data_IF_631865306649
#
_entry.id   IF_631865306649
#
_cell.length_a   1.000
_cell.length_b   1.000
_cell.length_c   1.000
_cell.angle_alpha   90.00
_cell.angle_beta   90.00
_cell.angle_gamma   90.00
#
_symmetry.space_group_name_H-M   'P 1'
#
loop_
_entity.id
_entity.type
_entity.pdbx_description
1 polymer ?
#
# COMPACT_ATOMS: atom_id res chain seq x y z
N UNK A 1 -25.39 24.58 14.54
CA UNK A 1 -24.87 23.25 15.15
C UNK A 1 -25.15 23.51 16.68
N UNK A 2 -26.34 22.42 16.98
CA UNK A 2 -26.58 22.89 18.61
C UNK A 2 -25.36 22.24 19.32
N UNK A 3 -25.60 22.75 20.92
CA UNK A 3 -24.50 22.17 21.88
C UNK A 3 -24.81 20.85 22.02
N UNK A 4 -25.61 20.42 22.14
CA UNK A 4 -25.68 18.61 22.12
C UNK A 4 -24.53 17.89 20.94
N UNK A 5 -25.03 18.58 19.28
CA UNK A 5 -24.03 17.88 18.55
C UNK A 5 -22.38 17.94 18.54
N UNK A 6 -22.20 19.50 19.17
CA UNK A 6 -21.24 19.86 19.33
C UNK A 6 -19.97 18.60 20.50
N UNK A 7 -20.79 18.57 21.57
CA UNK A 7 -20.46 17.29 22.85
C UNK A 7 -20.82 15.86 21.75
N UNK A 8 -21.50 15.96 21.07
CA UNK A 8 -21.24 14.27 20.50
C UNK A 8 -20.10 14.42 19.36
N UNK A 9 -20.08 15.32 19.52
CA UNK A 9 -18.39 15.21 18.01
C UNK A 9 -17.14 15.35 19.16
N UNK A 10 -17.33 16.32 20.05
CA UNK A 10 -16.32 15.96 20.93
C UNK A 10 -16.19 14.67 21.44
N UNK A 11 -17.05 14.24 22.13
CA UNK A 11 -16.89 12.63 22.91
C UNK A 11 -16.48 11.47 21.57
N UNK A 12 -16.76 11.70 20.66
CA UNK A 12 -16.50 11.04 18.89
C UNK A 12 -14.87 11.23 19.04
N UNK A 13 -14.31 12.24 18.73
CA UNK A 13 -13.08 12.86 19.14
C UNK A 13 -12.10 12.04 20.04
N UNK A 14 -12.57 12.31 21.61
CA UNK A 14 -11.97 11.77 22.35
C UNK A 14 -11.88 10.60 21.96
N UNK A 15 -13.03 9.47 22.27
CA UNK A 15 -12.80 8.39 22.01
C UNK A 15 -11.87 7.79 20.79
N UNK A 16 -12.00 9.01 19.09
CA UNK A 16 -10.66 8.29 18.56
C UNK A 16 -9.35 8.98 18.51
N UNK A 17 -9.13 9.72 19.56
CA UNK A 17 -7.91 9.50 20.42
C UNK A 17 -7.22 8.50 21.53
N UNK A 18 -8.30 8.15 22.01
CA UNK A 18 -7.61 6.74 22.77
C UNK A 18 -7.05 5.51 22.45
N UNK A 19 -5.80 5.39 22.21
CA UNK A 19 -4.86 4.35 21.63
C UNK A 19 -6.44 3.02 21.99
N UNK A 20 -6.57 1.92 20.62
CA UNK A 20 -7.20 1.19 20.61
C UNK A 20 -6.68 0.10 21.67
N UNK A 21 -7.49 -0.59 22.69
CA UNK A 21 -7.12 -1.52 23.21
C UNK A 21 -7.41 -3.20 22.37
N UNK A 22 -6.70 -4.03 22.30
CA UNK A 22 -6.75 -5.52 21.54
C UNK A 22 -7.30 -6.40 22.36
N UNK A 23 -8.24 -6.52 21.93
CA UNK A 23 -9.34 -7.36 23.07
C UNK A 23 -10.13 -8.58 22.41
N UNK A 24 -9.70 -8.75 21.02
CA UNK A 24 -9.91 -10.22 20.58
C UNK A 24 -9.78 -10.91 21.43
N UNK A 25 -10.47 -12.17 21.38
CA UNK A 25 -9.88 -13.25 22.01
C UNK A 25 -9.33 -14.64 21.02
N UNK A 26 -9.33 -14.39 20.06
CA UNK A 26 -8.91 -14.96 18.80
C UNK A 26 -8.01 -14.35 17.73
N UNK A 27 -6.95 -14.55 17.04
CA UNK A 27 -6.60 -13.88 15.88
C UNK A 27 -7.40 -14.50 14.64
N UNK A 28 -7.93 -13.70 14.05
CA UNK A 28 -8.50 -14.40 12.39
C UNK A 28 -7.50 -13.25 11.46
N UNK A 29 -8.25 -13.92 9.80
CA UNK A 29 -7.88 -13.15 8.60
C UNK A 29 -8.02 -11.99 8.70
N UNK A 30 -8.67 -11.39 9.32
CA UNK A 30 -9.03 -9.65 9.08
C UNK A 30 -7.89 -9.16 10.22
N UNK A 31 -7.32 -9.34 10.88
CA UNK A 31 -6.29 -9.03 11.87
C UNK A 31 -4.83 -8.87 10.42
N UNK A 32 -4.99 -9.40 9.66
CA UNK A 32 -4.04 -9.32 8.69
C UNK A 32 -4.25 -8.37 7.16
N UNK A 33 -5.70 -8.04 7.28
CA UNK A 33 -6.35 -7.59 6.06
C UNK A 33 -5.60 -6.01 5.51
N UNK A 34 -5.08 -5.18 6.39
CA UNK A 34 -4.38 -3.93 6.59
C UNK A 34 -6.24 -3.02 6.85
N UNK A 35 -7.07 -3.45 7.35
CA UNK A 35 -8.21 -2.92 7.94
C UNK A 35 -8.08 -2.53 9.14
N UNK A 36 -9.45 -2.02 9.87
CA UNK A 36 -9.85 -1.95 10.90
C UNK A 36 -9.41 -2.67 12.10
N UNK A 37 -9.31 -4.05 11.70
CA UNK A 37 -8.80 -4.79 12.68
C UNK A 37 -7.52 -4.77 12.60
N UNK A 38 -6.80 -5.39 11.76
CA UNK A 38 -5.20 -4.78 11.55
C UNK A 38 -4.57 -3.89 12.47
N UNK A 39 -5.11 -2.67 12.55
CA UNK A 39 -4.92 -1.11 13.19
C UNK A 39 -4.98 -1.48 14.50
N UNK A 40 -6.14 -2.67 14.99
CA UNK A 40 -6.63 -2.52 16.64
C UNK A 40 -5.34 -3.32 16.92
N UNK A 41 -4.81 -4.01 16.19
CA UNK A 41 -3.77 -5.28 16.46
C UNK A 41 -2.60 -4.61 17.22
N UNK A 42 -2.29 -3.85 15.87
CA UNK A 42 -0.87 -2.95 15.78
C UNK A 42 -0.68 -1.90 16.74
N UNK A 43 -1.74 -1.15 16.69
CA UNK A 43 -1.99 -0.08 17.65
C UNK A 43 -2.45 -0.64 19.36
N UNK A 44 -3.22 -1.33 19.42
CA UNK A 44 -3.43 -2.09 20.66
C UNK A 44 -2.33 -2.95 21.50
N UNK A 45 -1.74 -3.58 20.64
CA UNK A 45 -0.94 -4.98 21.25
C UNK A 45 0.40 -4.50 20.67
N UNK A 46 0.79 -4.80 19.40
CA UNK A 46 2.06 -4.65 19.05
C UNK A 46 2.84 -3.38 19.12
N UNK A 47 2.23 -1.82 18.91
CA UNK A 47 3.07 -0.46 19.31
C UNK A 47 3.36 -0.73 20.23
N UNK A 48 2.14 -1.07 21.58
CA UNK A 48 2.26 -0.51 23.10
C UNK A 48 3.87 -1.82 23.56
N UNK A 49 4.24 -2.62 23.13
CA UNK A 49 4.84 -3.42 23.23
C UNK A 49 6.49 -2.82 22.77
N UNK A 50 6.42 -2.67 21.65
CA UNK A 50 7.93 -2.50 20.90
C UNK A 50 8.03 -0.75 20.74
N UNK A 51 7.33 -0.16 21.34
CA UNK A 51 7.36 1.53 21.49
C UNK A 51 9.09 2.26 21.66
N UNK A 52 9.04 2.74 20.16
CA UNK A 52 10.23 3.60 19.73
C UNK A 52 10.23 4.51 18.80
N UNK A 53 11.00 5.40 18.72
CA UNK A 53 10.83 7.09 17.86
C UNK A 53 10.48 6.54 16.48
N UNK A 54 10.87 4.83 15.82
CA UNK A 54 11.39 4.91 14.85
C UNK A 54 10.13 3.74 14.14
N UNK A 55 9.27 3.42 15.56
CA UNK A 55 8.06 2.82 14.89
C UNK A 55 7.17 3.68 14.91
N UNK A 56 6.87 4.65 15.74
CA UNK A 56 5.58 5.72 16.43
C UNK A 56 5.19 6.25 14.80
N UNK A 57 5.72 6.22 13.84
CA UNK A 57 5.23 7.13 12.43
C UNK A 57 4.24 6.15 11.79
N UNK A 58 4.49 4.39 12.09
CA UNK A 58 3.99 3.44 11.51
C UNK A 58 3.95 3.48 9.63
N UNK A 59 4.53 4.22 9.30
CA UNK A 59 5.03 4.46 7.99
C UNK A 59 5.52 3.20 7.76
N UNK A 60 5.79 3.33 6.09
CA UNK A 60 5.92 1.82 5.14
C UNK A 60 7.30 1.49 5.31
N UNK A 61 8.12 2.73 5.46
CA UNK A 61 9.71 2.32 5.86
C UNK A 61 9.97 2.93 7.43
N UNK A 62 10.51 2.85 8.57
CA UNK A 62 10.96 2.99 9.22
C UNK A 62 12.55 3.69 9.16
N UNK A 63 12.63 5.15 10.02
CA UNK A 63 13.63 6.18 9.51
C UNK A 63 14.47 5.95 10.88
N UNK A 64 16.26 5.02 10.81
CA UNK A 64 16.77 4.94 12.20
C UNK A 64 17.97 5.82 11.37
N UNK A 65 18.55 6.44 12.20
CA UNK A 65 19.24 7.61 12.38
C UNK A 65 20.62 7.08 12.10
N UNK A 66 21.21 7.33 11.32
CA UNK A 66 22.99 6.56 11.06
C UNK A 66 24.01 8.06 10.51
N UNK A 67 24.83 8.50 11.62
CA UNK A 67 25.40 9.10 11.28
C UNK A 67 24.79 10.82 11.20
N UNK A 68 24.98 11.19 9.77
CA UNK A 68 24.49 12.97 9.50
C UNK A 68 23.22 12.04 8.55
N UNK A 69 23.00 10.78 8.16
CA UNK A 69 21.62 9.96 7.03
C UNK A 69 20.77 9.27 8.42
N UNK A 70 19.90 9.33 7.13
CA UNK A 70 18.89 8.33 8.42
C UNK A 70 18.92 6.99 7.15
N UNK A 71 18.81 5.63 7.53
CA UNK A 71 18.80 4.61 7.17
C UNK A 71 16.70 4.18 7.13
N UNK A 72 16.50 4.05 5.56
CA UNK A 72 15.56 3.45 5.69
C UNK A 72 15.44 1.86 5.88
N UNK A 73 14.59 1.23 6.96
CA UNK A 73 14.36 -0.16 6.87
C UNK A 73 12.74 -0.56 6.93
N UNK A 74 12.27 -1.65 6.08
CA UNK A 74 11.13 -1.96 6.15
C UNK A 74 11.36 -3.50 5.86
N UNK A 75 10.36 -4.57 6.65
CA UNK A 75 9.94 -5.90 5.86
C UNK A 75 8.58 -5.98 5.59
N UNK A 76 8.37 -7.34 4.58
CA UNK A 76 6.84 -7.60 4.51
C UNK A 76 7.27 -9.34 4.43
N UNK A 77 6.14 -9.76 4.32
CA UNK A 77 5.53 -11.13 4.42
C UNK A 77 4.71 -11.55 3.49
N UNK A 78 5.25 -12.01 2.38
CA UNK A 78 4.07 -12.57 1.14
C UNK A 78 3.60 -14.30 1.51
N UNK A 79 2.52 -13.95 1.16
CA UNK A 79 1.85 -15.68 1.38
C UNK A 79 0.64 -15.62 -0.12
N UNK A 80 0.74 -14.90 -1.11
CA UNK A 80 -0.24 -14.92 -2.10
C UNK A 80 -0.39 -16.25 -2.24
N UNK A 81 -1.69 -16.85 -2.85
CA UNK A 81 -2.23 -17.99 -3.59
C UNK A 81 -3.12 -17.57 -4.49
N UNK A 82 -2.54 -18.48 -5.85
CA UNK A 82 -1.55 -18.94 -6.71
C UNK A 82 -0.33 -18.28 -6.52
N UNK A 83 0.79 -19.39 -6.11
CA UNK A 83 2.09 -18.63 -5.91
C UNK A 83 2.29 -18.14 -7.71
N UNK A 84 2.10 -18.63 -8.96
CA UNK A 84 2.63 -17.86 -9.98
C UNK A 84 1.10 -17.67 -10.39
N UNK A 85 0.51 -15.86 -11.03
CA UNK A 85 -0.50 -16.04 -11.27
C UNK A 85 -0.33 -14.80 -12.40
N UNK A 86 -1.34 -14.09 -13.48
CA UNK A 86 -0.86 -13.96 -14.52
C UNK A 86 -0.15 -12.12 -14.16
N UNK A 87 0.23 -11.80 -14.69
CA UNK A 87 1.57 -10.58 -14.73
C UNK A 87 2.26 -10.81 -13.44
N UNK A 88 2.84 -12.03 -12.74
CA UNK A 88 3.97 -12.22 -11.69
C UNK A 88 4.02 -13.05 -11.05
N UNK A 89 4.65 -13.61 -9.81
CA UNK A 89 4.67 -14.67 -8.91
C UNK A 89 5.06 -14.03 -7.66
N UNK A 90 4.94 -14.72 -6.45
CA UNK A 90 5.37 -14.62 -5.52
C UNK A 90 6.83 -14.30 -5.20
N UNK A 91 7.71 -14.46 -6.00
CA UNK A 91 9.05 -13.92 -5.76
C UNK A 91 9.24 -12.54 -6.17
N UNK A 92 9.11 -12.89 -7.56
CA UNK A 92 8.71 -11.22 -8.15
C UNK A 92 7.94 -9.85 -6.84
N UNK A 93 6.77 -10.88 -6.54
CA UNK A 93 5.97 -9.73 -5.65
C UNK A 93 6.90 -9.30 -4.86
N UNK A 94 7.46 -10.12 -4.05
CA UNK A 94 8.09 -9.94 -2.67
C UNK A 94 9.34 -9.31 -2.52
N UNK A 95 9.85 -8.95 -3.73
CA UNK A 95 11.24 -7.97 -4.20
C UNK A 95 10.68 -6.48 -4.48
N UNK A 96 9.45 -7.00 -5.51
CA UNK A 96 9.20 -5.26 -5.76
C UNK A 96 8.12 -4.82 -4.38
N UNK A 97 7.49 -5.28 -3.47
CA UNK A 97 7.11 -4.96 -2.52
C UNK A 97 8.06 -4.32 -2.05
N UNK A 98 8.73 -5.02 -1.17
CA UNK A 98 10.02 -3.97 -0.16
C UNK A 98 10.49 -3.41 -1.04
N UNK A 99 10.83 -3.13 -2.57
CA UNK A 99 11.51 -2.30 -2.96
C UNK A 99 10.85 -1.30 -2.81
N UNK A 100 9.43 -1.24 -2.95
CA UNK A 100 8.42 0.07 -3.26
C UNK A 100 8.06 0.81 -1.67
N UNK A 101 8.09 -0.54 -0.34
CA UNK A 101 7.84 0.60 0.72
C UNK A 101 9.30 1.58 0.43
N UNK A 102 10.04 1.09 0.50
CA UNK A 102 11.54 2.17 0.39
C UNK A 102 11.37 3.48 -0.32
N UNK A 103 10.90 2.94 -1.87
CA UNK A 103 11.09 4.08 -2.38
C UNK A 103 9.80 4.98 -2.58
N UNK A 104 8.40 4.56 -1.73
CA UNK A 104 7.67 5.82 -1.90
C UNK A 104 7.98 6.62 -0.38
N UNK A 105 8.96 6.00 0.78
CA UNK A 105 9.24 6.36 1.88
C UNK A 105 9.88 7.82 1.57
N UNK A 106 10.70 7.36 0.17
CA UNK A 106 11.72 8.83 -0.13
C UNK A 106 12.90 8.57 -0.22
N UNK A 107 13.21 6.77 -0.15
CA UNK A 107 14.97 5.82 0.09
C UNK A 107 15.17 5.52 -1.10
N UNK A 108 16.37 5.85 -1.38
CA UNK A 108 17.09 4.83 -2.42
C UNK A 108 17.65 3.59 -1.97
N UNK A 109 16.92 2.30 -2.22
CA UNK A 109 17.05 1.18 -2.16
C UNK A 109 18.45 0.67 -1.99
N UNK A 110 19.46 -0.19 -1.04
CA UNK A 110 20.57 -0.54 -1.20
C UNK A 110 20.67 -1.80 -1.23
N UNK A 111 19.64 -2.75 -0.71
CA UNK A 111 19.61 -4.24 -0.86
C UNK A 111 18.21 -5.23 -0.11
N UNK A 112 18.49 -6.26 -0.43
CA UNK A 112 17.41 -7.11 0.27
C UNK A 112 18.29 -8.11 1.17
N UNK A 113 17.56 -8.55 2.17
CA UNK A 113 17.35 -10.62 2.65
C UNK A 113 16.17 -10.32 1.83
N UNK A 114 16.22 -12.19 2.35
CA UNK A 114 15.31 -12.93 1.68
C UNK A 114 15.23 -14.04 2.40
N UNK A 115 14.23 -14.57 3.56
CA UNK A 115 13.83 -15.71 4.20
C UNK A 115 12.71 -16.13 3.33
N UNK A 116 13.17 -18.01 3.16
CA UNK A 116 12.15 -18.56 2.87
C UNK A 116 11.97 -19.58 3.72
N UNK A 117 10.28 -19.78 3.76
CA UNK A 117 9.46 -20.82 4.38
C UNK A 117 8.86 -21.76 3.78
N UNK A 118 9.48 -22.97 3.34
CA UNK A 118 9.17 -23.85 2.06
C UNK A 118 8.13 -25.11 2.89
N UNK A 119 7.08 -25.20 2.36
CA UNK A 119 5.97 -26.71 2.63
C UNK A 119 7.54 -27.59 2.17
N UNK A 120 7.29 -29.15 2.87
CA UNK A 120 7.69 -30.21 2.39
C UNK A 120 6.66 -30.73 1.10
N UNK A 121 8.16 -30.58 0.19
CA UNK A 121 6.58 -31.41 -1.05
C UNK A 121 6.71 -30.33 -1.63
N UNK A 122 6.89 -29.06 -1.97
CA UNK A 122 6.90 -27.87 -3.05
C UNK A 122 7.75 -28.94 -3.96
N UNK A 123 7.44 -28.77 -5.21
CA UNK A 123 8.30 -29.25 -6.67
C UNK A 123 9.76 -28.16 -6.58
N UNK A 124 10.45 -28.97 -6.87
CA UNK A 124 11.69 -28.09 -6.61
C UNK A 124 11.46 -27.12 -7.94
N UNK A 125 10.61 -27.24 -9.23
CA UNK A 125 10.72 -26.75 -10.44
C UNK A 125 9.93 -25.56 -9.76
N UNK A 126 9.01 -25.25 -9.33
CA UNK A 126 8.30 -24.44 -8.55
C UNK A 126 9.08 -23.55 -7.95
N UNK A 127 9.87 -24.06 -7.17
CA UNK A 127 10.92 -23.39 -6.12
C UNK A 127 12.11 -22.72 -7.25
N UNK A 128 12.52 -22.95 -7.62
CA UNK A 128 13.45 -22.54 -8.88
C UNK A 128 13.43 -21.27 -9.98
N UNK A 129 11.57 -21.55 -10.28
CA UNK A 129 10.89 -20.29 -11.12
C UNK A 129 10.94 -19.11 -9.75
N UNK A 130 10.37 -19.08 -8.91
CA UNK A 130 10.63 -18.30 -7.75
C UNK A 130 11.70 -17.77 -7.66
N UNK A 131 12.67 -18.90 -7.42
CA UNK A 131 14.42 -17.82 -6.81
C UNK A 131 14.44 -17.14 -8.34
N UNK A 132 14.24 -17.55 -9.72
CA UNK A 132 14.76 -16.89 -10.91
C UNK A 132 13.77 -15.21 -10.84
N UNK A 133 12.55 -15.64 -10.15
CA UNK A 133 11.82 -14.42 -10.68
C UNK A 133 12.10 -13.24 -10.03
N UNK A 134 12.41 -13.69 -8.36
CA UNK A 134 13.14 -12.46 -7.86
C UNK A 134 14.54 -12.14 -8.09
N UNK A 135 15.47 -12.87 -8.48
CA UNK A 135 16.50 -12.68 -9.12
C UNK A 135 16.66 -11.50 -10.27
N UNK A 136 15.35 -11.39 -11.45
CA UNK A 136 14.89 -10.92 -12.20
C UNK A 136 14.69 -9.66 -11.73
N UNK A 137 13.95 -9.49 -10.82
CA UNK A 137 12.84 -8.18 -9.87
C UNK A 137 13.87 -7.53 -9.13
N UNK A 138 14.66 -8.19 -8.83
CA UNK A 138 16.39 -7.75 -7.88
C UNK A 138 16.98 -6.67 -8.97
N UNK A 139 17.10 -7.85 -10.13
CA UNK A 139 17.98 -6.71 -11.22
C UNK A 139 17.65 -5.62 -11.99
N UNK A 140 15.71 -6.31 -12.19
CA UNK A 140 14.84 -4.62 -12.55
C UNK A 140 15.18 -3.47 -11.45
N UNK A 141 14.90 -3.38 -10.16
CA UNK A 141 15.35 -3.00 -8.93
C UNK A 141 16.75 -2.08 -9.02
N UNK A 142 17.57 -2.90 -10.01
CA UNK A 142 18.91 -2.62 -9.34
C UNK A 142 19.86 -2.50 -8.01
N UNK A 143 18.99 -3.68 -7.46
CA UNK A 143 19.57 -3.70 -6.11
C UNK A 143 20.18 -5.80 -5.81
N UNK A 144 20.85 -5.88 -4.99
CA UNK A 144 21.61 -7.34 -4.65
C UNK A 144 20.04 -7.35 -3.62
N UNK A 145 19.99 -8.81 -3.19
CA UNK A 145 20.10 -10.19 -2.65
C UNK A 145 20.84 -10.43 -1.75
N UNK A 146 21.06 -9.26 -0.93
CA UNK A 146 22.58 -9.60 -0.03
C UNK A 146 22.83 -10.33 1.05
N UNK A 147 21.40 -11.66 1.26
CA UNK A 147 22.13 -12.47 2.86
C UNK A 147 20.40 -13.31 2.58
N UNK A 148 19.98 -13.98 3.09
CA UNK A 148 18.83 -14.90 3.19
C UNK A 148 18.72 -15.82 4.38
N UNK A 149 17.69 -16.87 4.63
CA UNK A 149 17.61 -18.08 5.33
C UNK A 149 16.58 -18.69 5.09
N UNK A 150 16.59 -20.04 5.13
CA UNK A 150 15.85 -20.56 4.62
C UNK A 150 15.59 -21.96 5.90
N UNK A 151 13.93 -22.06 5.63
CA UNK A 151 13.20 -23.12 6.63
C UNK A 151 12.55 -24.03 5.77
N UNK A 152 11.92 -25.22 6.00
CA UNK A 152 11.51 -26.09 5.56
C UNK A 152 10.48 -26.86 6.74
N UNK A 153 9.32 -26.61 6.50
CA UNK A 153 8.18 -26.74 7.80
C UNK A 153 7.14 -28.58 7.11
N UNK A 154 6.77 -29.04 7.71
CA UNK A 154 6.47 -30.39 7.56
C UNK A 154 5.66 -30.15 6.71
N UNK A 155 4.67 -30.94 5.98
CA UNK A 155 3.71 -31.05 5.01
C UNK A 155 2.17 -30.98 5.41
N UNK A 156 1.44 -29.76 5.02
CA UNK A 156 0.11 -29.41 5.78
C UNK A 156 0.52 -28.72 7.29
N UNK A 157 1.74 -28.04 6.81
CA UNK A 157 2.32 -27.02 7.95
C UNK A 157 2.25 -25.61 7.28
N UNK A 158 2.45 -25.50 6.28
CA UNK A 158 2.94 -24.04 5.41
C UNK A 158 1.34 -24.34 3.89
N UNK A 159 1.77 -23.74 2.54
CA UNK A 159 1.21 -23.61 1.80
C UNK A 159 1.66 -23.23 0.86
N UNK A 160 2.63 -24.30 0.47
CA UNK A 160 4.13 -24.61 -0.33
C UNK A 160 4.80 -23.54 -0.12
N UNK A 161 5.11 -22.42 -0.24
CA UNK A 161 5.85 -21.26 -0.61
C UNK A 161 5.28 -20.56 0.36
N UNK A 162 6.36 -19.55 1.40
CA UNK A 162 5.87 -17.94 2.16
C UNK A 162 7.37 -17.60 1.83
N UNK A 163 7.27 -16.24 1.53
CA UNK A 163 8.52 -15.76 1.55
C UNK A 163 8.63 -14.49 2.75
N UNK A 164 9.39 -13.99 2.78
CA UNK A 164 9.93 -12.65 4.01
C UNK A 164 11.27 -11.96 3.41
N UNK A 165 10.70 -10.78 3.33
CA UNK A 165 12.17 -9.82 2.60
C UNK A 165 11.80 -9.16 3.83
N UNK A 166 13.55 -8.19 3.61
CA UNK A 166 13.12 -7.08 4.61
C UNK A 166 14.15 -6.32 3.32
N UNK A 167 14.22 -5.04 3.53
CA UNK A 167 14.55 -3.77 2.79
C UNK A 167 15.69 -2.69 3.57
N UNK A 168 17.14 -2.48 3.21
CA UNK A 168 17.16 -1.29 3.70
C UNK A 168 17.73 -0.40 2.68
N UNK A 169 17.59 1.09 3.04
CA UNK A 169 17.99 1.93 2.11
C UNK A 169 18.65 3.22 2.82
N UNK A 170 19.15 4.27 1.96
CA UNK A 170 19.50 5.59 2.84
C UNK A 170 18.03 6.35 2.06
N UNK A 171 17.39 7.25 3.05
CA UNK A 171 16.50 8.28 2.97
C UNK A 171 17.15 9.59 2.75
N UNK A 172 16.27 10.06 1.71
CA UNK A 172 17.04 11.52 1.13
C UNK A 172 16.16 12.81 2.26
N UNK A 173 17.76 13.50 2.04
CA UNK A 173 17.39 14.31 2.90
C UNK A 173 16.56 15.69 2.85
N UNK A 174 16.36 15.54 1.17
CA UNK A 174 15.60 16.88 0.55
C UNK A 174 14.09 16.51 0.60
N UNK A 175 13.82 15.10 1.28
CA UNK A 175 12.60 14.88 1.01
C UNK A 175 11.71 15.09 2.49
N UNK A 176 10.63 15.52 2.91
CA UNK A 176 9.93 15.21 4.58
C UNK A 176 8.72 14.80 3.74
N UNK A 177 8.75 13.19 3.48
CA UNK A 177 7.41 12.64 3.59
C UNK A 177 6.65 12.26 4.71
N UNK A 178 5.97 13.09 4.76
CA UNK A 178 4.63 12.95 6.03
C UNK A 178 3.78 13.24 5.54
N UNK A 179 2.37 12.57 6.64
CA UNK A 179 1.20 13.04 6.62
C UNK A 179 0.96 14.00 7.50
N UNK A 180 1.77 14.46 8.28
CA UNK A 180 2.31 16.10 8.80
C UNK A 180 2.57 17.22 7.49
N UNK A 181 3.06 17.01 6.56
CA UNK A 181 3.39 17.97 5.70
C UNK A 181 2.62 18.36 4.79
N UNK A 182 1.58 17.44 4.78
CA UNK A 182 0.21 17.64 4.07
C UNK A 182 -0.41 18.90 4.25
N UNK A 183 -1.14 20.06 3.26
CA UNK A 183 -2.15 21.08 3.67
C UNK A 183 -3.16 21.14 2.60
N UNK A 184 -4.42 21.66 3.16
CA UNK A 184 -5.59 21.74 2.05
C UNK A 184 -5.24 22.30 1.21
N UNK A 185 -5.73 22.09 -0.15
CA UNK A 185 -5.21 22.39 -1.60
C UNK A 185 -4.51 21.37 -2.38
N UNK A 186 -3.69 20.98 -1.48
CA UNK A 186 -2.63 20.31 -1.94
C UNK A 186 -3.07 18.72 -2.92
N UNK A 187 -2.73 18.37 -4.27
CA UNK A 187 -3.54 16.99 -4.99
C UNK A 187 -3.23 15.71 -5.29
N UNK A 188 -3.85 15.19 -4.74
CA UNK A 188 -3.80 13.22 -5.05
C UNK A 188 -3.61 12.65 -6.23
N UNK A 189 -2.87 12.78 -6.13
CA UNK A 189 -1.84 11.78 -7.72
C UNK A 189 -2.20 10.03 -7.35
N UNK A 190 -2.69 9.29 -8.06
CA UNK A 190 -2.26 8.14 -8.80
C UNK A 190 -2.17 7.61 -9.78
N UNK A 191 -0.73 7.18 -9.48
CA UNK A 191 0.18 6.44 -10.79
C UNK A 191 -0.17 5.78 -11.67
N UNK A 192 -1.70 5.16 -11.77
CA UNK A 192 -2.34 4.78 -12.46
C UNK A 192 -3.13 3.65 -12.05
N UNK A 193 -3.62 3.00 -13.20
CA UNK A 193 -4.99 2.11 -12.71
C UNK A 193 -4.60 1.30 -11.75
N UNK A 194 -6.72 1.26 -11.15
CA UNK A 194 -6.58 0.80 -9.69
C UNK A 194 -7.31 -0.55 -9.72
N UNK A 195 -6.71 -1.54 -8.84
CA UNK A 195 -7.42 -2.43 -8.03
C UNK A 195 -6.83 -4.14 -9.50
N UNK A 196 -5.87 -3.86 -9.76
CA UNK A 196 -5.48 -4.76 -11.14
C UNK A 196 -4.56 -5.78 -10.78
N UNK A 197 -3.58 -5.81 -9.50
CA UNK A 197 -3.65 -6.99 -8.82
C UNK A 197 -4.65 -7.61 -8.12
N UNK A 198 -5.07 -7.58 -7.47
CA UNK A 198 -6.14 -8.38 -6.59
C UNK A 198 -7.42 -8.56 -7.42
N UNK A 199 -7.61 -8.43 -8.59
CA UNK A 199 -8.38 -9.01 -9.90
C UNK A 199 -7.84 -9.72 -10.55
N UNK A 200 -6.18 -10.08 -10.24
CA UNK A 200 -5.65 -11.07 -11.50
C UNK A 200 -5.46 -11.91 -10.39
N UNK A 201 -5.60 -11.84 -8.98
CA UNK A 201 -5.36 -12.47 -7.91
C UNK A 201 -6.73 -13.68 -7.93
N UNK A 202 -7.77 -13.26 -7.97
CA UNK A 202 -9.35 -13.03 -7.67
C UNK A 202 -9.45 -14.06 -9.21
N UNK A 203 -9.11 -13.64 -10.18
CA UNK A 203 -9.44 -14.82 -11.52
C UNK A 203 -8.37 -15.90 -11.53
N UNK A 204 -6.81 -15.70 -11.06
CA UNK A 204 -6.33 -16.78 -10.82
C UNK A 204 -6.72 -17.82 -9.89
N UNK A 205 -7.66 -17.40 -8.96
CA UNK A 205 -7.80 -18.51 -8.30
C UNK A 205 -9.22 -19.61 -8.66
N UNK A 206 -9.83 -18.56 -9.35
CA UNK A 206 -11.13 -19.46 -10.16
C UNK A 206 -12.32 -19.09 -9.06
N UNK A 207 -12.10 -17.67 -8.52
CA UNK A 207 -12.90 -17.43 -7.67
C UNK A 207 -14.03 -16.59 -8.51
N UNK A 208 -13.82 -16.21 -9.81
CA UNK A 208 -14.42 -15.88 -10.73
C UNK A 208 -14.68 -16.72 -12.21
N UNK A 209 -15.45 -16.82 -12.74
CA UNK A 209 -16.18 -17.34 -14.00
C UNK A 209 -15.59 -16.49 -15.06
N UNK A 210 -14.74 -15.92 -14.82
CA UNK A 210 -14.51 -14.42 -15.59
C UNK A 210 -13.48 -15.13 -16.59
N UNK A 211 -13.49 -15.07 -18.38
CA UNK A 211 -12.70 -15.21 -19.10
C UNK A 211 -12.06 -13.82 -19.18
N UNK A 212 -11.90 -13.06 -18.71
CA UNK A 212 -10.71 -11.91 -18.97
C UNK A 212 -9.37 -11.66 -18.69
N UNK A 213 -8.53 -11.31 -19.45
CA UNK A 213 -7.19 -10.96 -19.19
C UNK A 213 -7.03 -9.85 -18.74
N UNK A 214 -7.22 -10.13 -16.84
CA UNK A 214 -6.14 -8.97 -16.28
C UNK A 214 -4.63 -9.72 -15.53
N UNK A 215 -3.74 -8.36 -15.73
CA UNK A 215 -2.10 -8.82 -15.10
C UNK A 215 -2.02 -7.90 -14.35
N UNK A 216 -1.56 -8.50 -13.07
CA UNK A 216 -1.19 -8.18 -11.60
C UNK A 216 -0.07 -7.36 -12.32
N UNK A 217 -0.25 -5.74 -11.45
CA UNK A 217 0.52 -4.70 -11.79
C UNK A 217 1.95 -4.42 -10.97
N UNK A 218 2.05 -5.46 -10.44
CA UNK A 218 3.79 -5.49 -9.63
C UNK A 218 4.88 -4.92 -10.27
N UNK A 219 5.29 -3.99 -10.34
CA UNK A 219 6.98 -3.49 -10.30
C UNK A 219 7.59 -2.74 -9.54
N UNK A 220 8.74 -2.59 -9.75
CA UNK A 220 9.75 -1.59 -8.87
C UNK A 220 8.76 0.28 -9.16
N UNK A 221 8.57 0.84 -8.33
CA UNK A 221 8.32 2.19 -8.17
C UNK A 221 9.41 3.24 -8.13
N UNK A 222 10.65 2.76 -8.04
CA UNK A 222 12.17 3.73 -8.30
C UNK A 222 11.97 4.71 -9.31
N UNK A 223 11.08 4.04 -10.43
CA UNK A 223 11.13 5.23 -11.66
C UNK A 223 10.41 6.43 -11.21
N UNK A 224 9.31 6.18 -10.79
CA UNK A 224 8.06 6.96 -10.74
C UNK A 224 8.20 7.52 -9.61
N UNK A 225 9.07 7.19 -8.45
CA UNK A 225 8.98 8.25 -7.17
C UNK A 225 10.14 9.32 -7.49
N UNK A 226 11.15 8.61 -8.23
CA UNK A 226 12.71 9.64 -8.50
C UNK A 226 11.63 10.64 -9.52
N UNK A 227 11.40 10.39 -10.46
CA UNK A 227 10.51 11.56 -11.68
C UNK A 227 9.53 12.58 -10.25
N UNK A 228 8.89 11.91 -9.39
CA UNK A 228 7.58 12.64 -8.40
C UNK A 228 8.68 13.55 -7.92
N UNK A 229 9.94 13.27 -7.33
CA UNK A 229 11.14 14.13 -6.42
C UNK A 229 11.40 15.29 -7.46
N UNK A 230 11.71 14.50 -8.82
CA UNK A 230 12.56 15.78 -9.86
C UNK A 230 11.20 17.24 -10.31
N UNK A 231 10.20 16.47 -10.69
CA UNK A 231 8.98 17.72 -10.75
C UNK A 231 8.64 17.77 -9.27
N UNK A 232 8.34 17.67 -8.30
CA UNK A 232 7.53 18.23 -7.36
C UNK A 232 8.72 18.25 -5.96
N UNK A 233 9.92 18.34 -6.43
CA UNK A 233 10.29 18.71 -5.26
C UNK A 233 10.05 18.84 -3.83
N UNK A 234 10.37 20.30 -3.47
CA UNK A 234 9.71 20.53 -2.18
C UNK A 234 8.17 20.38 -1.89
N UNK A 235 7.61 20.31 -2.87
CA UNK A 235 6.45 20.64 -3.09
C UNK A 235 5.57 18.95 -3.39
N UNK A 236 6.54 18.14 -2.79
CA UNK A 236 5.97 16.71 -2.74
C UNK A 236 5.87 15.87 -0.96
N UNK A 237 5.26 15.46 -0.80
CA UNK A 237 4.36 15.70 0.56
C UNK A 237 4.23 14.61 1.30
N UNK A 238 3.26 13.64 0.55
CA UNK A 238 3.87 12.30 1.30
C UNK A 238 3.08 11.10 -0.01
N UNK A 239 3.89 10.29 -0.05
CA UNK A 239 3.49 8.87 -0.81
C UNK A 239 3.70 8.01 -0.14
N UNK A 240 2.47 7.04 -0.58
CA UNK A 240 2.03 5.55 -0.38
C UNK A 240 2.04 4.93 -1.47
N UNK A 241 2.45 3.46 -1.19
CA UNK A 241 1.50 2.43 -2.24
C UNK A 241 0.31 1.74 -1.60
N UNK A 242 -0.46 1.75 -2.46
CA UNK A 242 -1.83 1.49 -1.83
C UNK A 242 -2.02 -0.47 -1.93
N UNK A 243 -1.17 -1.12 -1.39
CA UNK A 243 -1.93 -2.31 -0.71
C UNK A 243 -2.70 -3.04 -0.60
N UNK A 244 -2.47 -3.95 0.52
CA UNK A 244 -3.68 -4.23 1.43
C UNK A 244 -4.46 -3.45 2.11
N UNK A 245 -6.12 -3.08 1.97
CA UNK A 245 -7.34 -2.30 2.21
C UNK A 245 -6.58 -0.96 1.11
N UNK A 246 -6.14 -1.19 0.00
CA UNK A 246 -5.86 0.06 -1.11
C UNK A 246 -6.44 1.59 -1.44
N UNK A 247 -6.55 1.51 -2.06
CA UNK A 247 -6.62 3.59 -1.95
C UNK A 247 -7.37 3.87 -0.58
N UNK A 248 -8.28 3.82 -0.36
CA UNK A 248 -9.44 3.61 0.86
C UNK A 248 -8.50 3.75 2.34
N UNK A 249 -7.73 2.82 2.20
CA UNK A 249 -6.94 2.43 3.50
C UNK A 249 -6.10 3.65 4.00
N UNK A 250 -5.01 3.93 2.63
CA UNK A 250 -3.99 4.50 2.92
C UNK A 250 -4.67 6.62 2.77
N UNK A 251 -6.00 6.83 2.76
CA UNK A 251 -6.53 7.72 2.61
C UNK A 251 -7.02 7.90 3.69
N UNK A 252 -7.76 7.24 4.25
CA UNK A 252 -8.30 7.09 5.47
C UNK A 252 -6.85 7.77 6.89
N UNK A 253 -5.69 6.45 6.47
CA UNK A 253 -4.34 7.26 7.46
C UNK A 253 -4.42 8.44 7.20
N UNK A 254 -4.23 9.18 6.11
CA UNK A 254 -3.59 9.91 5.89
C UNK A 254 -4.72 11.27 6.79
N UNK A 255 -5.71 11.19 6.13
CA UNK A 255 -6.76 12.00 6.45
C UNK A 255 -6.81 11.83 8.25
N UNK A 256 -6.61 10.79 8.95
CA UNK A 256 -6.53 10.65 10.20
C UNK A 256 -5.77 11.68 10.90
N UNK A 257 -4.08 11.21 10.25
CA UNK A 257 -2.60 11.60 11.12
C UNK A 257 -2.37 12.92 10.53
N UNK A 258 -2.78 13.60 9.24
CA UNK A 258 -2.69 14.96 9.08
C UNK A 258 -3.71 15.50 10.02
N UNK A 259 -5.08 15.34 10.18
CA UNK A 259 -6.37 16.11 10.69
C UNK A 259 -6.85 16.37 9.49
N UNK A 260 -6.60 16.57 8.49
CA UNK A 260 -7.30 17.18 7.36
C UNK A 260 -8.56 16.38 6.75
N UNK A 261 -9.77 16.60 6.02
CA UNK A 261 -9.96 15.53 5.15
C UNK A 261 -9.38 15.60 3.69
N UNK A 262 -10.23 14.46 3.19
CA UNK A 262 -9.87 13.79 1.83
C UNK A 262 -11.26 14.04 1.03
N UNK A 263 -11.09 14.71 0.02
CA UNK A 263 -11.76 14.80 -1.17
C UNK A 263 -11.76 13.96 -2.46
N UNK A 264 -12.53 12.91 -3.01
CA UNK A 264 -11.82 12.38 -4.40
C UNK A 264 -13.36 12.35 -5.28
N UNK A 265 -12.81 12.38 -6.45
CA UNK A 265 -13.85 12.49 -7.82
C UNK A 265 -13.87 10.86 -8.39
N UNK A 266 -15.12 10.35 -8.06
CA UNK A 266 -15.37 9.22 -8.96
C UNK A 266 -14.90 9.34 -10.11
N UNK A 267 -15.13 10.32 -11.01
CA UNK A 267 -15.06 10.12 -12.76
C UNK A 267 -13.75 10.25 -12.98
N UNK A 268 -12.87 10.58 -11.84
CA UNK A 268 -11.56 10.53 -11.85
C UNK A 268 -10.59 9.54 -11.72
N UNK A 269 -10.83 8.20 -11.01
CA UNK A 269 -10.34 7.29 -10.52
C UNK A 269 -10.02 6.36 -12.04
N UNK A 270 -8.77 6.22 -12.10
CA UNK A 270 -8.11 5.12 -13.23
C UNK A 270 -8.77 3.28 -12.52
N UNK A 271 -10.03 3.09 -13.16
CA UNK A 271 -9.88 1.56 -12.94
C UNK A 271 -10.74 1.07 -14.13
N UNK A 272 -9.99 0.46 -14.90
CA UNK A 272 -10.40 -0.61 -16.05
C UNK A 272 -11.65 -0.85 -15.91
N UNK A 273 -12.87 -0.97 -16.83
CA UNK A 273 -14.28 -1.60 -16.92
C UNK A 273 -14.16 -2.92 -16.26
N UNK A 274 -12.49 -3.50 -16.72
CA UNK A 274 -12.71 -5.18 -16.47
C UNK A 274 -12.78 -5.59 -14.99
N UNK A 275 -11.79 -4.48 -14.55
CA UNK A 275 -11.87 -4.42 -13.16
C UNK A 275 -13.35 -3.79 -11.91
N UNK A 276 -13.82 -2.94 -12.46
CA UNK A 276 -15.19 -2.24 -12.33
C UNK A 276 -15.89 -3.48 -12.34
N UNK A 277 -15.91 -4.62 -13.83
CA UNK A 277 -17.14 -5.88 -13.75
C UNK A 277 -16.64 -6.90 -12.54
N UNK A 278 -15.42 -7.23 -12.14
CA UNK A 278 -14.90 -8.19 -11.16
C UNK A 278 -15.35 -7.75 -9.83
N UNK A 279 -15.01 -6.52 -9.41
CA UNK A 279 -15.73 -6.06 -8.37
C UNK A 279 -17.07 -5.76 -7.79
N UNK A 280 -17.96 -5.40 -9.07
CA UNK A 280 -19.17 -5.36 -8.96
C UNK A 280 -20.08 -6.78 -8.80
N UNK A 281 -19.68 -8.06 -9.58
CA UNK A 281 -19.82 -9.25 -9.50
C UNK A 281 -19.49 -9.84 -7.73
N UNK A 282 -18.69 -9.16 -7.05
CA UNK A 282 -18.34 -9.81 -5.93
C UNK A 282 -18.24 -8.98 -4.81
N UNK A 283 -19.16 -7.79 -5.47
CA UNK A 283 -19.71 -6.63 -3.97
C UNK A 283 -18.77 -5.94 -3.47
N UNK A 284 -17.43 -5.88 -4.27
CA UNK A 284 -16.22 -5.31 -3.42
C UNK A 284 -16.02 -3.93 -4.10
N UNK A 285 -15.87 -2.92 -3.77
CA UNK A 285 -14.99 -1.13 -4.05
C UNK A 285 -13.87 -1.21 -4.78
N UNK A 286 -13.40 -1.50 -5.84
CA UNK A 286 -12.49 -0.74 -6.47
C UNK A 286 -11.30 -0.29 -5.77
N UNK A 287 -11.83 0.82 -4.48
CA UNK A 287 -10.73 1.36 -3.64
C UNK A 287 -10.30 0.34 -2.72
N UNK A 288 -11.00 -0.96 -2.34
CA UNK A 288 -9.91 -1.54 -1.05
C UNK A 288 -9.33 -2.57 -2.19
N UNK A 289 -9.32 -2.68 -3.17
CA UNK A 289 -9.05 -3.60 -4.06
C UNK A 289 -7.17 -3.21 -3.67
N UNK A 290 -6.15 -4.23 -3.13
CA UNK A 290 -4.83 -4.45 -3.43
C UNK A 290 -3.96 -4.37 -5.17
N UNK A 291 -3.13 -3.33 -4.72
CA UNK A 291 -2.30 -2.51 -6.24
C UNK A 291 -0.68 -3.08 -5.78
N UNK A 292 -0.48 -3.59 -6.32
CA UNK A 292 1.45 -4.00 -6.25
C UNK A 292 2.58 -2.78 -7.04
N UNK A 293 2.29 -1.96 -7.58
CA UNK A 293 2.65 -1.49 -8.89
C UNK A 293 1.91 -0.27 -9.22
N UNK A 294 1.66 0.24 -8.16
CA UNK A 294 0.91 1.87 -8.01
C UNK A 294 1.94 2.71 -6.51
N UNK A 295 1.14 3.81 -6.40
CA UNK A 295 1.14 4.94 -5.18
C UNK A 295 0.36 6.23 -5.41
N UNK A 296 0.58 6.58 -4.76
CA UNK A 296 -0.70 7.66 -3.86
C UNK A 296 0.99 8.61 -3.67
N UNK A 297 0.34 9.74 -4.33
CA UNK A 297 1.49 10.95 -4.30
C UNK A 297 0.69 12.40 -3.52
N UNK A 298 0.71 12.95 -2.31
CA UNK A 298 0.09 14.62 -2.10
C UNK A 298 1.33 15.44 -2.55
N UNK A 299 1.01 16.34 -3.42
CA UNK A 299 2.08 17.32 -4.02
C UNK A 299 0.76 18.55 -4.09
N UNK A 300 1.75 19.59 -4.03
CA UNK A 300 1.39 20.88 -3.54
C UNK A 300 0.71 21.14 -4.87
N UNK A 301 -0.26 22.32 -5.11
CA UNK A 301 -1.15 22.62 -6.49
C UNK A 301 0.17 23.19 -7.20
N UNK A 302 0.85 23.78 -6.94
CA UNK A 302 1.78 24.34 -7.91
C UNK A 302 2.54 23.41 -8.54
N UNK A 303 2.76 22.17 -8.56
CA UNK A 303 3.87 21.04 -8.98
C UNK A 303 2.76 20.23 -9.57
N UNK A 304 1.63 20.16 -9.34
CA UNK A 304 0.46 19.05 -9.71
C UNK A 304 0.69 18.39 -11.09
N UNK A 305 0.86 19.25 -12.08
CA UNK A 305 0.41 19.61 -13.49
C UNK A 305 1.70 18.97 -13.85
N UNK A 306 2.98 19.37 -13.76
CA UNK A 306 4.50 18.71 -13.98
C UNK A 306 4.85 17.45 -13.06
N UNK A 307 4.39 17.22 -11.96
CA UNK A 307 4.34 15.81 -11.58
C UNK A 307 2.99 14.98 -12.24
N UNK A 308 2.19 14.95 -12.62
CA UNK A 308 1.08 14.52 -13.47
C UNK A 308 2.20 13.83 -14.76
N UNK A 309 2.14 15.05 -15.54
CA UNK A 309 3.26 14.82 -16.94
C UNK A 309 4.15 13.79 -16.27
N UNK A 310 5.03 14.38 -15.59
CA UNK A 310 6.45 13.26 -15.19
C UNK A 310 5.47 11.44 -14.90
N UNK A 311 4.92 12.10 -14.73
CA UNK A 311 4.31 10.29 -14.34
C UNK A 311 4.17 9.36 -15.45
N UNK A 312 3.31 10.73 -16.39
CA UNK A 312 2.74 10.21 -17.76
C UNK A 312 3.62 9.84 -18.44
N UNK A 313 4.74 10.36 -18.48
CA UNK A 313 5.87 10.15 -19.67
C UNK A 313 6.95 8.62 -19.44
N UNK A 314 6.47 7.51 -18.20
CA UNK A 314 7.00 6.25 -17.59
C UNK A 314 5.99 5.54 -17.37
N UNK A 315 6.95 4.35 -18.02
CA UNK A 315 6.08 3.01 -17.82
C UNK A 315 5.65 2.53 -16.45
N UNK A 316 4.22 2.33 -16.84
CA UNK A 316 3.21 2.17 -15.74
C UNK A 316 3.02 3.38 -14.95
N UNK A 317 2.92 4.69 -15.36
CA UNK A 317 2.52 5.83 -15.04
C UNK A 317 1.34 6.58 -16.55
N UNK A 318 1.35 5.52 -17.11
CA UNK A 318 0.44 6.30 -18.40
C UNK A 318 -0.94 6.65 -18.12
N UNK A 319 -1.87 6.03 -16.66
CA UNK A 319 -3.00 6.33 -16.70
C UNK A 319 -3.00 7.14 -15.06
N UNK A 320 -1.82 7.91 -15.00
CA UNK A 320 -1.35 8.95 -13.84
C UNK A 320 -3.12 9.68 -13.77
N UNK A 321 -3.47 9.79 -12.97
CA UNK A 321 -4.56 10.51 -12.43
C UNK A 321 -4.42 11.86 -11.18
N UNK A 322 -5.09 12.92 -11.45
CA UNK A 322 -5.21 13.91 -9.91
C UNK A 322 -6.69 13.34 -9.76
N UNK A 323 -6.99 12.27 -8.61
CA UNK A 323 -8.39 11.59 -8.14
C UNK A 323 -8.62 12.55 -7.25
N UNK A 324 -8.32 13.40 -6.47
CA UNK A 324 -8.80 14.04 -5.35
C UNK A 324 -7.67 15.42 -4.75
N UNK A 325 -8.12 16.02 -3.52
CA UNK A 325 -7.42 16.62 -3.11
C UNK A 325 -7.44 16.80 -1.32
N UNK A 326 -7.07 17.54 -0.59
CA UNK A 326 -6.95 17.83 0.43
C UNK A 326 -7.64 19.04 0.56
N UNK A 327 -8.77 18.96 1.71
CA UNK A 327 -9.48 19.84 2.30
C UNK A 327 -9.20 20.18 4.03
N UNK A 328 -9.79 21.16 4.40
CA UNK A 328 -10.06 21.26 5.71
C UNK A 328 -10.73 21.04 6.32
N UNK A 329 -11.76 20.41 5.73
CA UNK A 329 -13.25 19.83 5.94
C UNK A 329 -13.82 18.84 5.18
N UNK A 330 -14.61 17.70 5.38
CA UNK A 330 -15.12 17.24 6.82
C UNK A 330 -13.25 16.69 7.54
N UNK A 331 -13.22 17.13 8.59
CA UNK A 331 -11.19 16.84 8.99
C UNK A 331 -11.90 15.59 9.11
N UNK A 332 -10.62 15.01 9.10
CA UNK A 332 -10.33 13.24 9.25
C UNK A 332 -11.22 12.90 8.26
N UNK A 333 -11.32 13.10 7.48
CA UNK A 333 -12.71 12.24 6.86
C UNK A 333 -11.99 12.04 5.05
N UNK A 334 -12.31 10.78 4.85
CA UNK A 334 -12.42 11.05 3.04
C UNK A 334 -13.89 10.54 2.60
N UNK A 335 -14.26 11.75 1.60
CA UNK A 335 -15.60 11.93 0.81
C UNK A 335 -15.25 11.71 -0.17
N UNK A 336 -16.28 10.78 -0.98
CA UNK A 336 -16.00 10.95 -2.42
C UNK A 336 -17.24 11.45 -3.34
N UNK A 337 -16.93 12.61 -4.40
CA UNK A 337 -18.27 12.83 -5.36
C UNK A 337 -18.56 12.16 -6.37
N UNK A 338 -19.52 11.47 -6.04
CA UNK A 338 -20.16 10.65 -7.44
C UNK A 338 -20.31 10.96 -8.88
N UNK A 339 -20.40 10.46 -10.02
CA UNK A 339 -20.78 11.20 -10.90
C UNK A 339 -22.15 11.51 -11.26
N UNK A 340 -23.10 10.77 -10.25
CA UNK A 340 -24.29 11.18 -10.33
C UNK A 340 -24.39 12.64 -9.16
N UNK A 341 -23.74 13.06 -9.10
CA UNK A 341 -23.80 14.37 -8.17
C UNK A 341 -23.77 14.36 -6.85
N UNK A 342 -23.86 13.19 -6.18
CA UNK A 342 -24.22 12.65 -4.58
C UNK A 342 -22.76 12.80 -4.29
N UNK A 343 -22.76 12.32 -2.61
CA UNK A 343 -21.71 12.48 -2.28
C UNK A 343 -21.41 11.20 -1.03
N UNK A 344 -20.22 10.11 -1.15
CA UNK A 344 -20.30 9.22 -0.33
C UNK A 344 -19.14 9.15 0.84
N UNK A 345 -18.75 8.86 2.09
CA UNK A 345 -17.99 8.57 2.77
C UNK A 345 -17.18 7.41 2.33
N UNK A 346 -15.73 7.22 2.58
CA UNK A 346 -15.12 6.13 2.05
C UNK A 346 -14.54 6.27 3.51
N UNK A 347 -14.64 4.90 4.23
CA UNK A 347 -14.36 4.71 5.43
C UNK A 347 -13.17 3.23 5.48
N UNK A 348 -12.90 2.76 6.48
CA UNK A 348 -11.60 2.22 6.12
C UNK A 348 -11.93 0.74 6.28
N UNK A 349 -11.62 -0.19 5.51
CA UNK A 349 -12.07 -1.75 5.26
C UNK A 349 -12.16 -2.38 6.70
N UNK A 350 -13.38 -3.24 6.50
CA UNK A 350 -14.03 -3.75 7.87
C UNK A 350 -13.87 -5.51 6.98
N UNK A 351 -13.26 -6.55 7.64
CA UNK A 351 -12.80 -7.62 7.11
C UNK A 351 -11.67 -8.24 6.28
N UNK A 352 -11.64 -9.00 5.63
CA UNK A 352 -11.53 -9.35 4.88
C UNK A 352 -11.57 -10.32 3.12
N UNK A 353 -12.21 -9.07 2.80
CA UNK A 353 -13.02 -9.17 1.21
C UNK A 353 -11.74 -10.09 0.16
N UNK A 354 -10.37 -9.83 0.44
CA UNK A 354 -9.50 -10.54 -0.26
C UNK A 354 -7.91 -11.19 0.05
N UNK A 355 -8.66 -11.99 1.22
CA UNK A 355 -7.59 -12.88 1.71
C UNK A 355 -6.52 -13.14 1.15
N UNK A 356 -4.96 -13.70 1.36
CA UNK A 356 -4.08 -14.21 0.69
C UNK A 356 -3.71 -13.37 -0.63
N UNK A 357 -3.83 -12.43 -0.85
CA UNK A 357 -3.61 -11.38 -1.84
C UNK A 357 -2.29 -10.94 -2.40
N UNK A 358 -1.27 -10.49 -1.22
CA UNK A 358 0.27 -10.61 -1.23
C UNK A 358 0.67 -11.55 -0.04
#
# INVERSE_FOLDING_TARGET
MSEREQRVLDALEQNRRRPPKFTAPRIDMSHGAGGKATHKLIEGLLLPAFENPALAPLSDAALIPFGEAHLALTTDSFVVRPLVFPGGSIGELAVNGTVNDLAVSGATPLGLSVALIIEEGLDTEVLAHEVEAMARAAERAGIPVATGDTKVVERGKGDGLYVVTTGVGIADPELNLSSASVRPGDKILCSGSLGDHGAAILIARGDLELEAEVLSDTRPLTPLTRALKESAGPGLRFMRDPTRGGVGTVLNELARDSGYGVALWEERLPVRDVVNGACEILGIDPLYVANEGKLLAVVSPETADAALEALRGLEGGEDAQIIGEVREEPARMVVMHTQFGGTRMIDMLVGDPLPRIC
#
